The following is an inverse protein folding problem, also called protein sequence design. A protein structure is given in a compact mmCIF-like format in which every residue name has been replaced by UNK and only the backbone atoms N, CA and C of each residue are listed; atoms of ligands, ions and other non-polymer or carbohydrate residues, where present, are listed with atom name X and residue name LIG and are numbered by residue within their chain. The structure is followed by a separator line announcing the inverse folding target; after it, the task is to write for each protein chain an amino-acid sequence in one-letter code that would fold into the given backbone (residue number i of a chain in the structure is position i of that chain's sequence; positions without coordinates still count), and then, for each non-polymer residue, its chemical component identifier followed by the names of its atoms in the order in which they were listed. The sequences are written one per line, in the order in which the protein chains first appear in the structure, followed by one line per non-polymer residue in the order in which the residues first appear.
data_IF_574153914729
#
_entry.id   IF_574153914729
#
_cell.length_a   1.000
_cell.length_b   1.000
_cell.length_c   1.000
_cell.angle_alpha   90.00
_cell.angle_beta   90.00
_cell.angle_gamma   90.00
#
_symmetry.space_group_name_H-M   'P 1'
#
loop_
_entity.id
_entity.type
_entity.pdbx_description
1 polymer ?
#
# COMPACT_ATOMS: atom_id res chain seq x y z
N UNK A 1 22.45 7.32 21.79
CA UNK A 1 23.50 6.13 22.07
C UNK A 1 22.84 5.24 21.46
N UNK A 2 21.17 5.10 21.17
CA UNK A 2 20.82 3.61 20.51
C UNK A 2 21.12 3.88 18.91
N UNK A 3 21.32 5.10 18.32
CA UNK A 3 21.44 4.80 16.61
C UNK A 3 23.00 4.90 16.39
N UNK A 4 24.14 4.88 17.34
CA UNK A 4 25.37 4.56 17.28
C UNK A 4 25.31 2.87 16.96
N UNK A 5 24.99 2.21 17.73
CA UNK A 5 24.76 1.31 18.27
C UNK A 5 24.12 -0.03 17.11
N UNK A 6 23.34 0.53 16.47
CA UNK A 6 22.19 0.31 15.09
C UNK A 6 23.34 0.45 14.07
N UNK A 7 24.43 1.66 14.18
CA UNK A 7 24.90 2.20 12.99
C UNK A 7 26.16 0.78 12.60
N UNK A 8 26.69 0.50 14.42
CA UNK A 8 27.93 -0.38 14.57
C UNK A 8 27.58 -1.79 14.45
N UNK A 9 26.19 -2.30 14.44
CA UNK A 9 25.63 -3.50 14.24
C UNK A 9 25.31 -3.80 12.60
N UNK A 10 24.68 -2.17 12.11
CA UNK A 10 25.26 -2.81 10.72
C UNK A 10 26.25 -2.78 9.82
N UNK A 11 27.38 -1.76 10.53
CA UNK A 11 28.51 -2.52 9.86
C UNK A 11 29.01 -3.92 9.94
N UNK A 12 28.71 -3.96 11.36
CA UNK A 12 29.12 -5.75 11.45
C UNK A 12 28.46 -6.53 10.87
N UNK A 13 27.37 -6.44 10.31
CA UNK A 13 26.59 -7.80 9.71
C UNK A 13 27.03 -7.43 7.92
N UNK A 14 27.29 -6.52 7.16
CA UNK A 14 27.75 -6.19 6.05
C UNK A 14 29.42 -6.55 5.95
N UNK A 15 30.54 -6.49 7.27
CA UNK A 15 31.36 -7.24 7.39
C UNK A 15 31.34 -9.18 7.66
N UNK A 16 30.68 -9.13 8.09
CA UNK A 16 30.58 -10.72 8.52
C UNK A 16 29.41 -10.97 7.19
N UNK A 17 28.65 -10.65 6.15
CA UNK A 17 28.28 -10.88 5.11
C UNK A 17 29.08 -11.30 4.01
N UNK A 18 30.55 -10.04 3.89
CA UNK A 18 31.53 -9.61 3.13
C UNK A 18 32.21 -11.24 3.42
N UNK A 19 32.50 -11.31 4.29
CA UNK A 19 33.77 -12.39 5.11
C UNK A 19 32.77 -13.83 4.98
N UNK A 20 31.97 -14.03 5.12
CA UNK A 20 31.05 -15.59 4.48
C UNK A 20 31.10 -15.72 2.86
N UNK A 21 30.83 -14.75 2.13
CA UNK A 21 30.87 -14.85 0.71
C UNK A 21 32.73 -15.29 0.52
N UNK A 22 33.60 -14.44 1.12
CA UNK A 22 35.04 -14.55 0.94
C UNK A 22 35.61 -16.11 1.29
N UNK A 23 34.46 -16.52 2.51
CA UNK A 23 34.98 -17.70 3.18
C UNK A 23 34.10 -18.95 1.76
N UNK A 24 33.48 -18.52 1.55
CA UNK A 24 32.66 -19.44 0.96
C UNK A 24 33.20 -19.52 -1.08
N UNK A 25 33.75 -18.76 -1.38
CA UNK A 25 34.38 -18.63 -2.32
C UNK A 25 36.09 -18.84 -2.45
N UNK A 26 36.48 -18.53 -0.99
CA UNK A 26 37.94 -19.08 -0.73
C UNK A 26 37.62 -20.85 -0.80
N UNK A 27 36.97 -21.22 -0.17
CA UNK A 27 36.37 -23.11 0.06
C UNK A 27 36.09 -23.58 -1.30
N UNK A 28 35.53 -22.77 -2.43
CA UNK A 28 35.03 -23.36 -3.64
C UNK A 28 36.52 -22.60 -4.90
N UNK A 29 36.99 -21.94 -4.39
CA UNK A 29 38.49 -22.25 -5.16
C UNK A 29 39.39 -22.97 -4.59
N UNK A 30 39.57 -23.51 -3.30
CA UNK A 30 40.23 -24.71 -2.73
C UNK A 30 39.53 -26.29 -3.67
N UNK A 31 38.58 -26.07 -4.04
CA UNK A 31 38.32 -27.15 -4.07
C UNK A 31 38.56 -27.71 -5.95
N UNK A 32 38.92 -26.53 -6.32
CA UNK A 32 39.09 -26.42 -7.38
C UNK A 32 40.50 -26.27 -8.11
N UNK A 33 41.63 -26.69 -7.21
CA UNK A 33 43.17 -26.99 -7.13
C UNK A 33 44.02 -27.73 -8.04
N UNK A 34 43.75 -27.85 -9.29
CA UNK A 34 44.22 -28.25 -10.59
C UNK A 34 44.47 -27.17 -11.07
N UNK A 35 45.67 -26.73 -10.32
CA UNK A 35 46.48 -25.96 -11.73
C UNK A 35 46.53 -24.80 -12.39
N UNK A 36 45.42 -23.57 -12.00
CA UNK A 36 45.02 -22.72 -12.80
C UNK A 36 45.10 -21.85 -11.70
N UNK A 37 45.50 -20.56 -11.68
CA UNK A 37 45.57 -19.03 -11.17
C UNK A 37 44.15 -18.37 -11.30
N UNK A 38 43.33 -18.74 -10.52
CA UNK A 38 42.24 -18.30 -10.16
C UNK A 38 41.80 -17.40 -9.88
N UNK A 39 42.49 -16.49 -10.80
CA UNK A 39 42.01 -14.82 -10.75
C UNK A 39 40.08 -14.18 -11.13
N UNK A 40 39.59 -14.28 -9.92
CA UNK A 40 38.38 -13.75 -9.77
C UNK A 40 38.29 -12.29 -10.64
N UNK A 41 37.90 -12.99 -11.99
CA UNK A 41 37.61 -11.11 -12.59
C UNK A 41 36.85 -10.27 -11.58
N UNK A 42 36.96 -9.13 -12.03
CA UNK A 42 35.64 -7.55 -11.91
C UNK A 42 34.45 -8.29 -12.13
N UNK A 43 34.31 -8.78 -13.37
CA UNK A 43 32.83 -9.07 -14.06
C UNK A 43 32.57 -10.22 -13.19
N UNK A 44 33.13 -11.18 -12.82
CA UNK A 44 32.57 -12.22 -12.07
C UNK A 44 32.29 -12.14 -10.89
N UNK A 45 33.15 -11.10 -9.95
CA UNK A 45 32.83 -10.93 -8.83
C UNK A 45 31.48 -10.28 -8.89
N UNK A 46 31.18 -9.38 -9.52
CA UNK A 46 29.72 -8.63 -9.55
C UNK A 46 28.74 -9.06 -9.80
N UNK A 47 29.06 -9.75 -10.63
CA UNK A 47 27.71 -10.64 -11.43
C UNK A 47 26.85 -11.76 -10.07
N UNK A 48 28.57 -12.39 -9.29
CA UNK A 48 28.11 -13.42 -7.86
C UNK A 48 27.23 -12.29 -6.84
N UNK A 49 27.61 -11.20 -6.54
CA UNK A 49 27.21 -10.66 -5.96
C UNK A 49 26.20 -9.35 -5.80
N UNK A 50 25.52 -9.67 -7.19
CA UNK A 50 24.17 -8.54 -7.65
C UNK A 50 23.36 -9.02 -7.19
N UNK A 51 22.87 -10.72 -7.21
CA UNK A 51 21.96 -11.74 -6.74
C UNK A 51 21.72 -11.47 -5.28
N UNK A 52 22.95 -11.11 -4.38
CA UNK A 52 22.74 -11.62 -2.70
C UNK A 52 23.05 -9.92 -1.78
N UNK A 53 22.94 -9.04 -2.78
CA UNK A 53 23.20 -7.73 -2.17
C UNK A 53 21.81 -7.29 -1.73
N UNK A 54 21.51 -7.44 -0.49
CA UNK A 54 20.02 -7.69 0.36
C UNK A 54 19.72 -5.73 0.21
N UNK A 55 20.59 -4.95 0.58
CA UNK A 55 20.11 -3.45 -0.24
C UNK A 55 19.69 -2.94 -1.24
N UNK A 56 20.01 -3.58 -2.46
CA UNK A 56 19.51 -3.65 -3.86
C UNK A 56 17.70 -4.14 -3.89
N UNK A 57 17.23 -4.97 -3.15
CA UNK A 57 15.98 -5.77 -2.74
C UNK A 57 14.98 -4.63 -1.80
N UNK A 58 15.89 -3.83 -0.95
CA UNK A 58 15.13 -2.99 0.38
C UNK A 58 14.95 -1.71 -1.06
N UNK A 59 15.86 -0.92 -1.78
CA UNK A 59 15.71 0.01 -2.28
C UNK A 59 14.33 -0.41 -3.18
N UNK A 60 14.21 -1.20 -4.06
CA UNK A 60 12.94 -2.30 -4.94
C UNK A 60 11.95 -2.01 -4.00
N UNK A 61 12.22 -2.42 -2.62
CA UNK A 61 10.43 -1.90 -2.13
C UNK A 61 9.80 -0.42 -1.78
N UNK A 62 11.02 0.51 -1.98
CA UNK A 62 10.18 2.13 -2.11
C UNK A 62 10.09 2.38 -3.12
N UNK A 63 10.55 1.62 -4.33
CA UNK A 63 9.66 1.58 -5.35
C UNK A 63 8.23 1.08 -5.51
N UNK A 64 8.02 -0.16 -5.35
CA UNK A 64 6.78 -0.87 -4.91
C UNK A 64 5.92 -0.23 -4.16
N UNK A 65 6.54 0.40 -3.06
CA UNK A 65 5.36 1.04 -2.06
C UNK A 65 5.00 2.33 -2.80
N UNK A 66 5.46 3.23 -3.91
CA UNK A 66 5.30 4.13 -4.62
C UNK A 66 4.17 3.46 -5.96
N UNK A 67 4.53 2.74 -6.33
CA UNK A 67 3.16 1.58 -7.32
C UNK A 67 2.27 1.53 -6.64
N UNK A 68 1.96 0.84 -5.22
CA UNK A 68 1.14 0.62 -4.78
C UNK A 68 0.65 1.95 -4.36
N UNK A 69 0.25 2.85 -3.94
CA UNK A 69 -0.03 4.37 -3.82
C UNK A 69 -0.73 5.25 -4.71
N UNK A 70 0.31 4.82 -6.32
CA UNK A 70 -0.46 5.08 -7.60
C UNK A 70 -1.45 4.20 -7.97
N UNK A 71 -1.17 3.20 -7.64
CA UNK A 71 -2.74 2.12 -7.70
C UNK A 71 -3.62 2.59 -6.98
N UNK A 72 -3.50 2.86 -5.70
CA UNK A 72 -4.20 3.33 -4.66
C UNK A 72 -5.08 4.55 -5.14
N UNK A 73 -3.98 5.71 -5.81
CA UNK A 73 -4.75 6.84 -6.15
C UNK A 73 -5.07 7.00 -7.14
N UNK A 74 -5.41 5.96 -8.20
CA UNK A 74 -6.06 5.49 -9.31
C UNK A 74 -7.70 4.85 -8.92
N UNK A 75 -7.56 4.03 -7.94
CA UNK A 75 -8.62 3.36 -7.72
C UNK A 75 -9.96 4.31 -6.89
N UNK A 76 -9.31 5.71 -6.80
CA UNK A 76 -10.57 6.28 -6.33
C UNK A 76 -11.49 6.75 -7.52
N UNK A 77 -11.25 6.20 -8.55
CA UNK A 77 -12.29 6.31 -9.47
C UNK A 77 -13.41 5.05 -10.25
N UNK A 78 -12.55 3.79 -9.11
CA UNK A 78 -13.11 2.30 -9.09
C UNK A 78 -14.95 2.38 -8.43
N UNK A 79 -15.50 1.51 -9.19
CA UNK A 79 -16.92 1.34 -9.11
C UNK A 79 -16.82 0.68 -7.35
N UNK A 80 -17.17 1.28 -6.30
CA UNK A 80 -17.42 0.99 -4.50
C UNK A 80 -19.19 0.40 -5.04
N UNK A 81 -18.70 -1.17 -4.08
CA UNK A 81 -19.97 -1.89 -3.74
C UNK A 81 -20.16 -1.29 -2.48
N UNK A 82 -21.26 -1.41 -1.75
CA UNK A 82 -21.60 -0.80 -0.41
C UNK A 82 -22.83 -2.00 -0.33
N UNK A 83 -22.21 -2.62 0.71
CA UNK A 83 -23.25 -3.34 1.63
C UNK A 83 -23.62 -2.93 3.02
N UNK A 84 -25.33 -2.54 3.79
CA UNK A 84 -25.80 -2.34 4.79
C UNK A 84 -26.18 -3.65 5.34
N UNK A 85 -25.92 -3.79 5.90
CA UNK A 85 -27.16 -4.54 7.50
C UNK A 85 -27.08 -4.19 8.87
N UNK A 86 -28.05 -4.09 9.26
CA UNK A 86 -28.28 -3.29 10.72
C UNK A 86 -29.90 -3.20 11.16
N UNK A 87 -29.79 -3.22 12.70
CA UNK A 87 -30.56 -3.08 13.45
C UNK A 87 -31.41 -1.63 13.67
N UNK A 88 -33.13 -1.52 13.30
CA UNK A 88 -33.13 0.13 13.22
C UNK A 88 -34.30 0.05 14.03
N UNK A 89 -34.09 0.99 15.48
CA UNK A 89 -35.26 1.76 16.31
C UNK A 89 -35.79 3.27 15.45
N UNK A 90 -36.95 3.34 15.97
CA UNK A 90 -37.84 4.68 15.60
C UNK A 90 -38.75 4.95 17.18
N UNK A 91 -38.52 5.71 17.86
CA UNK A 91 -39.90 6.02 18.23
C UNK A 91 -40.11 8.09 18.46
N UNK A 92 -41.65 8.08 18.67
CA UNK A 92 -41.47 9.40 18.20
C UNK A 92 -42.43 9.62 17.21
N UNK A 93 -42.53 11.10 16.84
CA UNK A 93 -43.63 11.87 16.02
C UNK A 93 -42.75 11.38 14.51
N UNK A 94 -42.52 10.75 13.62
CA UNK A 94 -41.82 11.04 12.80
C UNK A 94 -42.47 10.72 11.20
N UNK A 95 -41.58 10.12 10.41
CA UNK A 95 -41.98 10.22 9.13
C UNK A 95 -42.79 8.81 8.82
N UNK A 96 -42.72 7.87 10.13
CA UNK A 96 -43.54 6.74 9.76
C UNK A 96 -45.04 6.90 10.24
N UNK A 97 -45.00 7.55 11.47
CA UNK A 97 -46.27 8.09 12.19
C UNK A 97 -47.10 9.05 11.09
N UNK A 98 -46.41 10.06 10.51
CA UNK A 98 -47.20 10.79 10.01
C UNK A 98 -47.47 10.30 8.46
N UNK A 99 -46.92 9.08 8.15
CA UNK A 99 -47.32 8.66 6.51
C UNK A 99 -48.55 7.86 7.08
N UNK A 100 -48.35 6.82 8.08
CA UNK A 100 -50.18 6.49 8.37
C UNK A 100 -50.94 7.12 9.47
N UNK A 101 -51.16 8.44 9.63
CA UNK A 101 -51.72 9.24 9.93
C UNK A 101 -51.85 9.12 11.68
N UNK A 102 -50.85 8.76 11.91
CA UNK A 102 -50.97 9.05 13.67
C UNK A 102 -50.40 9.42 14.51
N UNK A 103 -50.33 10.08 15.95
CA UNK A 103 -49.00 10.68 16.05
C UNK A 103 -48.01 10.36 16.60
N UNK A 104 -47.87 9.39 17.13
CA UNK A 104 -46.03 8.53 17.13
C UNK A 104 -46.32 7.46 16.62
N UNK A 105 -44.87 6.82 16.36
CA UNK A 105 -45.07 5.65 16.20
C UNK A 105 -43.45 5.22 17.28
N UNK A 106 -43.80 3.59 17.53
CA UNK A 106 -42.32 3.07 17.93
C UNK A 106 -42.06 2.10 17.13
N UNK A 107 -41.09 1.26 16.75
CA UNK A 107 -40.81 0.16 15.63
C UNK A 107 -39.55 -0.01 16.11
N UNK A 108 -38.92 -1.73 15.57
CA UNK A 108 -38.08 -2.13 15.40
C UNK A 108 -37.95 -3.16 14.36
N UNK A 109 -36.73 -2.91 13.79
CA UNK A 109 -36.73 -3.61 12.48
C UNK A 109 -35.66 -3.66 11.86
N UNK A 110 -34.97 -4.11 10.78
CA UNK A 110 -33.80 -4.57 10.31
C UNK A 110 -33.70 -3.88 9.17
N UNK A 111 -32.65 -3.47 8.66
CA UNK A 111 -32.11 -3.02 7.69
C UNK A 111 -31.33 -3.21 6.98
N UNK A 112 -31.22 -3.85 5.45
CA UNK A 112 -30.37 -4.36 4.27
C UNK A 112 -30.51 -3.46 3.16
N UNK A 113 -29.25 -3.25 2.63
CA UNK A 113 -28.99 -2.50 1.41
C UNK A 113 -27.93 -2.92 0.56
N UNK A 114 -27.92 -2.75 -0.53
CA UNK A 114 -26.90 -2.65 -1.50
C UNK A 114 -26.38 -1.58 -2.57
N UNK A 115 -25.59 -1.04 -2.54
CA UNK A 115 -25.26 0.04 -3.70
C UNK A 115 -24.12 0.09 -4.14
N UNK A 116 -24.18 0.91 -4.85
CA UNK A 116 -23.05 0.78 -6.13
C UNK A 116 -22.43 2.55 -6.68
N UNK A 117 -21.48 2.88 -6.49
CA UNK A 117 -21.22 4.19 -6.81
C UNK A 117 -19.85 4.17 -7.18
N UNK A 118 -19.31 5.31 -8.03
CA UNK A 118 -18.03 5.63 -8.40
C UNK A 118 -17.83 7.30 -8.62
N UNK A 119 -16.56 7.75 -8.34
CA UNK A 119 -16.11 9.33 -9.05
C UNK A 119 -15.47 9.20 -10.20
N UNK A 120 -15.88 9.78 -10.85
CA UNK A 120 -15.15 10.22 -12.47
C UNK A 120 -13.82 11.38 -12.16
N UNK A 121 -12.57 11.06 -11.87
CA UNK A 121 -11.89 12.02 -11.35
C UNK A 121 -11.84 12.76 -12.59
N UNK A 122 -12.17 12.79 -13.74
CA UNK A 122 -11.88 13.91 -14.80
C UNK A 122 -13.26 14.80 -15.11
N UNK A 123 -14.14 14.29 -14.44
CA UNK A 123 -15.24 15.26 -13.99
C UNK A 123 -15.39 15.91 -12.69
N UNK A 124 -14.46 14.68 -12.03
CA UNK A 124 -15.56 15.13 -10.37
C UNK A 124 -17.20 14.75 -9.80
N UNK A 125 -17.34 13.93 -11.41
CA UNK A 125 -18.76 14.02 -11.11
C UNK A 125 -18.87 12.80 -9.96
N UNK A 126 -19.40 12.60 -9.28
CA UNK A 126 -19.98 11.31 -7.99
C UNK A 126 -21.19 10.87 -8.61
N UNK A 127 -21.33 9.55 -8.48
CA UNK A 127 -22.54 9.16 -8.94
C UNK A 127 -22.77 7.89 -7.73
N UNK A 128 -24.03 7.73 -7.57
CA UNK A 128 -24.67 6.35 -6.70
C UNK A 128 -26.04 6.06 -6.96
N UNK A 129 -26.32 4.67 -6.61
CA UNK A 129 -27.45 4.10 -6.99
C UNK A 129 -27.51 3.11 -5.59
N UNK A 130 -28.16 2.99 -4.82
CA UNK A 130 -28.97 2.29 -3.23
C UNK A 130 -29.66 2.07 -3.32
N UNK A 131 -30.03 0.74 -3.09
CA UNK A 131 -30.78 -0.27 -3.05
C UNK A 131 -31.28 -0.38 -1.12
N UNK A 132 -31.96 0.15 -0.62
CA UNK A 132 -32.12 -0.16 0.42
C UNK A 132 -33.52 -0.44 0.75
N UNK A 133 -33.47 -1.52 2.56
CA UNK A 133 -34.68 -2.53 2.19
C UNK A 133 -34.66 -1.82 4.15
N UNK A 134 -36.06 -1.10 4.32
CA UNK A 134 -36.73 -0.89 5.79
C UNK A 134 -37.57 -1.94 6.12
N UNK A 135 -36.98 -3.13 7.21
CA UNK A 135 -38.67 -3.78 7.49
C UNK A 135 -38.48 -3.78 9.25
N UNK A 136 -39.79 -3.01 9.47
CA UNK A 136 -40.44 -2.84 10.71
C UNK A 136 -41.09 -3.51 10.78
N UNK A 137 -40.25 -5.01 11.98
CA UNK A 137 -41.14 -6.34 12.66
C UNK A 137 -41.81 -6.12 13.53
N UNK A 138 -41.62 -5.25 14.52
CA UNK A 138 -42.39 -5.36 15.29
C UNK A 138 -42.66 -3.05 16.00
N UNK A 139 -43.78 -2.91 15.33
CA UNK A 139 -44.53 -1.81 15.55
C UNK A 139 -45.54 -1.13 16.19
N UNK A 140 -45.62 -0.27 16.70
CA UNK A 140 -47.31 0.26 17.61
C UNK A 140 -46.98 1.92 17.03
N UNK A 141 -48.34 1.87 16.28
CA UNK A 141 -48.53 3.69 16.21
C UNK A 141 -49.97 3.82 17.05
N UNK A 142 -49.56 5.13 17.40
CA UNK A 142 -50.20 5.76 18.54
C UNK A 142 -51.02 6.65 18.22
N UNK A 143 -52.31 6.96 18.19
CA UNK A 143 -53.25 7.46 17.24
C UNK A 143 -53.28 9.02 18.59
N UNK A 144 -54.40 9.97 18.71
CA UNK A 144 -54.81 10.81 19.20
C UNK A 144 -55.63 10.68 20.60
N UNK A 145 -56.60 10.06 20.32
CA UNK A 145 -57.38 9.23 20.81
C UNK A 145 -56.89 8.06 22.09
N UNK A 146 -55.36 8.15 22.23
CA UNK A 146 -55.18 6.87 22.56
C UNK A 146 -55.18 5.56 22.53
N UNK A 147 -55.54 5.44 21.55
CA UNK A 147 -55.55 3.80 20.68
C UNK A 147 -54.52 3.65 20.07
N UNK A 148 -54.06 2.31 20.16
CA UNK A 148 -52.55 2.19 19.50
C UNK A 148 -52.85 0.84 18.70
N UNK A 149 -52.73 0.42 17.51
CA UNK A 149 -52.73 -0.74 16.47
C UNK A 149 -50.97 -1.23 16.31
N UNK A 150 -51.13 -2.62 16.58
CA UNK A 150 -49.50 -3.01 15.68
C UNK A 150 -49.35 -2.66 14.24
N UNK A 151 -48.06 -2.48 13.68
CA UNK A 151 -48.35 -1.73 12.33
C UNK A 151 -46.69 -2.85 12.14
N UNK A 152 -46.50 -3.89 10.92
CA UNK A 152 -45.59 -3.73 9.81
C UNK A 152 -45.66 -3.09 8.92
N UNK A 153 -44.45 -2.56 8.99
CA UNK A 153 -43.98 -1.47 7.52
C UNK A 153 -43.05 -2.03 6.95
N UNK A 154 -42.64 -2.15 5.61
CA UNK A 154 -41.71 -2.12 4.85
C UNK A 154 -41.70 -1.04 3.81
N UNK A 155 -40.41 -0.48 3.81
CA UNK A 155 -39.95 0.39 2.73
C UNK A 155 -38.38 0.35 2.06
N UNK A 156 -39.03 -0.19 0.99
CA UNK A 156 -38.03 -0.41 0.32
C UNK A 156 -37.34 0.85 -0.64
N UNK A 157 -36.65 1.29 -0.89
CA UNK A 157 -36.31 2.94 -1.75
C UNK A 157 -35.13 2.64 -2.34
N UNK A 158 -34.88 2.79 -3.43
CA UNK A 158 -34.33 2.88 -4.49
C UNK A 158 -33.47 4.64 -4.40
N UNK A 159 -32.20 4.81 -4.18
CA UNK A 159 -31.94 5.88 -4.22
C UNK A 159 -30.72 6.45 -5.60
N UNK A 160 -31.03 6.96 -6.22
CA UNK A 160 -30.20 7.54 -7.51
C UNK A 160 -29.83 9.00 -7.29
N UNK A 161 -28.54 9.11 -7.00
CA UNK A 161 -27.29 10.36 -6.77
C UNK A 161 -26.72 10.60 -7.63
N UNK A 162 -26.75 11.97 -8.31
CA UNK A 162 -25.27 12.37 -9.20
C UNK A 162 -25.01 13.57 -8.81
N UNK A 163 -23.77 13.69 -8.30
CA UNK A 163 -23.33 15.08 -7.82
C UNK A 163 -22.18 15.78 -8.62
N UNK A 164 -22.22 17.06 -9.41
CA UNK A 164 -21.49 17.39 -10.00
C UNK A 164 -21.11 18.74 -9.16
N UNK A 165 -19.45 19.04 -8.71
CA UNK A 165 -19.41 20.06 -8.30
C UNK A 165 -18.79 21.16 -9.60
N UNK A 166 -19.30 22.55 -9.27
CA UNK A 166 -19.06 23.37 -10.59
C UNK A 166 -18.08 24.38 -10.11
N UNK A 167 -17.97 24.72 -8.87
CA UNK A 167 -16.41 25.73 -8.52
C UNK A 167 -15.41 25.00 -8.22
N UNK A 168 -15.82 24.28 -7.19
CA UNK A 168 -14.26 24.21 -6.56
C UNK A 168 -13.26 23.15 -6.98
N UNK A 169 -14.28 22.30 -7.49
CA UNK A 169 -14.00 21.35 -8.14
C UNK A 169 -13.61 21.08 -9.96
N UNK A 170 -13.74 22.14 -10.28
CA UNK A 170 -14.16 22.21 -11.97
C UNK A 170 -13.13 21.46 -12.38
N UNK A 171 -14.16 20.54 -13.35
CA UNK A 171 -13.28 19.18 -14.32
C UNK A 171 -12.15 18.64 -13.75
N UNK A 172 -12.62 18.30 -11.94
CA UNK A 172 -11.98 17.26 -11.66
C UNK A 172 -10.95 18.08 -11.21
N UNK A 173 -10.47 18.86 -10.83
CA UNK A 173 -9.03 18.96 -11.07
C UNK A 173 -8.81 18.61 -9.26
N UNK A 174 -9.33 18.73 -8.59
CA UNK A 174 -8.62 18.26 -7.15
C UNK A 174 -8.43 16.51 -7.17
N UNK A 175 -9.37 15.93 -8.10
CA UNK A 175 -9.29 14.82 -7.61
C UNK A 175 -8.35 13.99 -8.66
N UNK A 176 -7.97 14.83 -9.51
CA UNK A 176 -6.78 14.21 -10.72
C UNK A 176 -5.59 15.15 -9.81
N UNK A 177 -5.37 15.69 -8.88
CA UNK A 177 -4.07 15.97 -8.18
C UNK A 177 -3.29 15.19 -7.50
N UNK A 178 -4.30 14.21 -6.47
CA UNK A 178 -3.71 13.22 -6.23
C UNK A 178 -2.90 11.91 -6.81
N UNK A 179 -3.42 11.87 -8.07
CA UNK A 179 -3.33 10.75 -9.12
C UNK A 179 -1.57 11.66 -9.62
N UNK A 180 -1.59 12.45 -10.13
CA UNK A 180 -0.51 13.44 -10.58
C UNK A 180 0.54 13.50 -9.61
N UNK A 181 0.18 13.19 -8.07
CA UNK A 181 1.45 13.56 -7.33
C UNK A 181 2.08 12.17 -7.01
N UNK A 182 1.14 11.20 -7.34
CA UNK A 182 1.39 9.68 -6.93
C UNK A 182 2.44 9.13 -7.98
N UNK A 183 2.24 10.07 -9.41
CA UNK A 183 2.93 9.37 -10.55
C UNK A 183 4.25 10.33 -10.76
N UNK A 184 4.73 11.45 -9.83
CA UNK A 184 5.53 12.20 -9.64
C UNK A 184 6.23 11.27 -8.67
N UNK A 185 5.61 11.11 -7.51
CA UNK A 185 6.21 10.12 -6.51
C UNK A 185 6.81 9.13 -6.98
N UNK A 186 6.41 8.43 -7.58
CA UNK A 186 6.88 7.11 -8.30
C UNK A 186 8.06 6.95 -9.50
N UNK A 187 8.22 8.36 -10.12
CA UNK A 187 9.18 9.10 -10.70
C UNK A 187 10.27 9.38 -9.89
N UNK A 188 9.84 9.69 -8.76
CA UNK A 188 11.10 10.08 -7.73
C UNK A 188 11.78 8.90 -7.18
N UNK A 189 10.66 7.65 -6.65
CA UNK A 189 11.17 6.88 -6.02
C UNK A 189 12.42 5.72 -7.06
N UNK A 190 11.84 5.72 -8.79
CA UNK A 190 12.44 5.24 -9.59
C UNK A 190 13.85 5.94 -10.04
N UNK A 191 14.08 7.08 -9.80
CA UNK A 191 15.54 7.92 -9.96
C UNK A 191 16.12 7.61 -8.98
N UNK A 192 15.30 7.64 -7.55
CA UNK A 192 16.24 7.70 -5.78
C UNK A 192 16.64 6.35 -5.82
N UNK A 193 16.03 5.64 -6.55
CA UNK A 193 16.62 3.79 -6.50
C UNK A 193 17.60 3.60 -7.61
N UNK A 194 17.84 4.05 -8.75
CA UNK A 194 19.02 3.91 -9.48
C UNK A 194 20.35 4.61 -9.21
N UNK A 195 19.89 5.71 -8.20
CA UNK A 195 21.02 6.26 -7.33
C UNK A 195 21.72 5.55 -6.34
N UNK A 196 21.04 5.00 -5.53
CA UNK A 196 20.94 4.04 -4.19
C UNK A 196 21.74 2.56 -4.72
N UNK A 197 21.00 2.13 -6.07
CA UNK A 197 21.66 1.09 -6.38
C UNK A 197 23.71 1.28 -7.02
N UNK A 198 23.19 2.19 -7.42
CA UNK A 198 24.80 2.92 -8.00
C UNK A 198 25.68 3.04 -6.93
N UNK A 199 25.33 3.63 -6.12
CA UNK A 199 26.28 4.14 -4.15
C UNK A 199 26.33 2.38 -3.96
N UNK A 200 25.59 1.43 -4.00
CA UNK A 200 25.61 0.23 -3.33
C UNK A 200 26.70 -0.23 -4.21
N UNK A 201 26.57 -0.22 -5.27
CA UNK A 201 27.70 -0.95 -6.18
C UNK A 201 29.00 -0.52 -6.27
N UNK A 202 29.19 0.75 -5.82
CA UNK A 202 30.16 1.56 -6.12
C UNK A 202 31.06 0.89 -4.60
N UNK A 203 30.19 0.95 -3.56
CA UNK A 203 30.85 0.36 -2.04
C UNK A 203 31.31 -0.72 -2.54
N UNK A 204 30.68 -1.88 -3.37
CA UNK A 204 31.21 -3.13 -3.11
C UNK A 204 32.52 -2.80 -4.29
N UNK A 205 32.25 -2.41 -5.12
CA UNK A 205 33.56 -1.89 -6.18
C UNK A 205 34.89 -1.30 -5.61
N UNK A 206 34.54 -0.89 -3.92
CA UNK A 206 35.85 -0.04 -3.42
C UNK A 206 36.13 -1.55 -2.67
N UNK A 207 35.28 -2.42 -2.31
CA UNK A 207 35.79 -3.06 -1.24
C UNK A 207 36.73 -4.46 -2.38
N UNK A 208 35.98 -4.82 -3.44
CA UNK A 208 37.05 -5.70 -4.42
C UNK A 208 38.57 -4.98 -4.92
N UNK A 209 38.45 -3.56 -5.33
CA UNK A 209 40.05 -3.09 -5.45
C UNK A 209 40.90 -3.35 -4.16
N UNK A 210 40.21 -2.71 -2.98
CA UNK A 210 41.31 -2.87 -1.53
C UNK A 210 41.24 -4.70 -1.52
N UNK A 211 40.87 -5.39 -1.57
CA UNK A 211 41.15 -6.84 -1.81
C UNK A 211 41.86 -7.00 -2.97
N UNK A 212 42.19 -6.57 -3.91
CA UNK A 212 43.47 -7.04 -5.06
C UNK A 212 44.33 -6.00 -4.63
N UNK A 213 44.26 -5.14 -3.78
CA UNK A 213 45.74 -3.79 -3.43
C UNK A 213 46.15 -5.06 -2.46
N UNK A 214 45.41 -5.82 -0.85
CA UNK A 214 46.01 -6.43 -0.31
C UNK A 214 46.73 -8.06 -0.63
N UNK A 215 45.80 -8.56 -2.16
CA UNK A 215 46.97 -9.53 -2.14
C UNK A 215 47.96 -9.35 -2.96
N UNK A 216 47.92 -8.11 -3.68
CA UNK A 216 49.73 -7.25 -3.66
C UNK A 216 50.36 -7.57 -2.88
N UNK A 217 49.86 -6.81 -2.06
CA UNK A 217 50.79 -6.39 -0.69
C UNK A 217 51.47 -7.43 0.11
N UNK A 218 50.35 -8.95 0.35
CA UNK A 218 50.90 -9.90 0.90
C UNK A 218 52.25 -10.82 -0.08
N UNK A 219 51.73 -10.68 -1.75
CA UNK A 219 52.52 -11.17 -2.55
C UNK A 219 53.95 -10.84 -2.45
N UNK A 220 54.19 -9.32 -2.57
CA UNK A 220 55.03 -8.57 -1.69
C UNK A 220 55.80 -9.06 -1.06
N UNK A 221 55.35 -8.79 0.31
CA UNK A 221 55.62 -9.57 1.58
C UNK A 221 56.39 -10.57 1.79
N UNK A 222 55.62 -11.25 1.39
CA UNK A 222 56.10 -13.30 0.71
C UNK A 222 57.47 -13.13 0.07
N UNK A 223 57.77 -11.97 -0.97
CA UNK A 223 58.68 -12.26 -1.55
C UNK A 223 60.10 -12.00 -1.09
N UNK A 224 60.05 -10.80 0.45
CA UNK A 224 60.78 -10.49 0.82
C UNK A 224 61.43 -11.25 1.52
N UNK A 225 60.62 -12.42 2.00
CA UNK A 225 61.08 -13.39 3.15
C UNK A 225 61.55 -14.37 2.51
#
# INVERSE_FOLDING_TARGET
MTELKKLIKLESIKIAVCFSIFLSMHLYAQSNLNGATNTVSYSSYMEAIRDLIPEMKINAVAETNAEMNLLSAKSSGDVNLTEQLGAIGTYGSGTLSSSLGGKSAEATGIRAGIGVGSLIPYSGTKWSVNLTHNSYLDGKLYYHNGDSIKAQHYYPSLTIEVSQPLLRNFFGALDKYPIKNAEYSLTIAKLQRILDDSSVLASYQKIYYQWIMYEKLLSYYRSMY
#
